data_IF_419654654486
#
_entry.id   IF_419654654486
#
_cell.length_a   1.000
_cell.length_b   1.000
_cell.length_c   1.000
_cell.angle_alpha   90.00
_cell.angle_beta   90.00
_cell.angle_gamma   90.00
#
_symmetry.space_group_name_H-M   'P 1'
#
loop_
_entity.id
_entity.type
_entity.pdbx_description
1 polymer ?
#
# COMPACT_ATOMS: atom_id res chain seq x y z
N UNK A 1 0.02 -13.08 14.62
CA UNK A 1 -0.92 -13.85 14.15
C UNK A 1 -1.99 -13.14 13.23
N UNK A 2 -1.39 -12.75 12.50
CA UNK A 2 -2.41 -12.12 11.17
C UNK A 2 -3.76 -12.50 11.22
N UNK A 3 -3.96 -13.34 10.95
CA UNK A 3 -5.21 -14.38 10.38
C UNK A 3 -5.25 -15.71 11.62
N UNK A 4 -7.07 -15.21 12.21
CA UNK A 4 -7.65 -16.55 12.46
C UNK A 4 -7.90 -17.67 11.86
N UNK A 5 -7.75 -18.98 12.34
CA UNK A 5 -7.78 -20.48 11.54
C UNK A 5 -8.84 -20.44 11.04
N UNK A 6 -10.11 -19.56 10.74
CA UNK A 6 -10.87 -19.91 9.92
C UNK A 6 -10.75 -19.12 8.74
N UNK A 7 -10.30 -17.82 9.42
CA UNK A 7 -10.47 -16.72 8.18
C UNK A 7 -9.06 -17.45 7.11
N UNK A 8 -8.12 -17.89 7.49
CA UNK A 8 -7.11 -18.56 7.16
C UNK A 8 -7.96 -19.28 5.58
N UNK A 9 -8.63 -20.50 6.66
CA UNK A 9 -9.30 -20.90 5.30
C UNK A 9 -9.87 -20.70 4.50
N UNK A 10 -11.04 -20.06 4.93
CA UNK A 10 -12.01 -19.01 4.04
C UNK A 10 -10.65 -18.46 2.64
N UNK A 11 -9.86 -17.79 3.30
CA UNK A 11 -8.72 -17.18 2.44
C UNK A 11 -8.16 -18.15 1.34
N UNK A 12 -7.54 -19.40 2.02
CA UNK A 12 -7.29 -20.26 1.30
C UNK A 12 -8.10 -20.83 0.18
N UNK A 13 -9.35 -21.11 0.71
CA UNK A 13 -10.39 -21.59 -0.30
C UNK A 13 -10.45 -20.64 -1.85
N UNK A 14 -10.42 -19.23 -1.19
CA UNK A 14 -10.87 -18.29 -2.77
C UNK A 14 -9.24 -18.16 -3.26
N UNK A 15 -8.68 -18.38 -3.10
CA UNK A 15 -7.22 -18.67 -3.45
C UNK A 15 -6.76 -20.49 -3.91
N UNK A 16 -8.01 -20.87 -4.47
CA UNK A 16 -7.63 -22.44 -4.65
C UNK A 16 -8.60 -22.29 -5.93
N UNK A 17 -9.37 -21.11 -6.01
CA UNK A 17 -10.34 -21.46 -7.51
C UNK A 17 -9.78 -20.53 -8.34
N UNK A 18 -8.59 -21.19 -8.83
CA UNK A 18 -7.91 -20.81 -9.93
C UNK A 18 -8.18 -20.85 -11.19
N UNK A 19 -9.70 -19.78 -11.76
CA UNK A 19 -10.06 -19.90 -13.05
C UNK A 19 -9.31 -18.75 -13.68
N UNK A 20 -8.63 -19.30 -15.07
CA UNK A 20 -7.49 -18.19 -15.60
C UNK A 20 -8.86 -16.73 -15.54
N UNK A 21 -8.25 -15.53 -14.90
CA UNK A 21 -8.77 -14.23 -15.59
C UNK A 21 -8.86 -14.01 -16.78
N UNK A 22 -10.19 -13.93 -17.34
CA UNK A 22 -10.43 -13.36 -18.85
C UNK A 22 -10.68 -11.61 -19.00
N UNK A 23 -11.54 -11.34 -17.45
CA UNK A 23 -11.99 -9.89 -17.84
C UNK A 23 -11.62 -9.29 -16.36
N UNK A 24 -11.33 -7.77 -16.84
CA UNK A 24 -11.29 -6.60 -15.84
C UNK A 24 -12.42 -7.08 -14.39
N UNK A 25 -13.43 -6.89 -14.82
CA UNK A 25 -14.77 -6.89 -14.03
C UNK A 25 -14.53 -8.67 -13.19
N UNK A 26 -14.02 -9.17 -14.05
CA UNK A 26 -14.19 -10.75 -13.01
C UNK A 26 -12.60 -10.93 -12.03
N UNK A 27 -11.78 -9.96 -12.40
CA UNK A 27 -10.36 -9.60 -11.73
C UNK A 27 -11.10 -8.92 -10.68
N UNK A 28 -11.81 -7.44 -10.70
CA UNK A 28 -12.48 -6.82 -9.52
C UNK A 28 -13.01 -7.87 -8.59
N UNK A 29 -14.12 -8.70 -9.07
CA UNK A 29 -14.78 -9.61 -8.20
C UNK A 29 -14.09 -10.47 -7.32
N UNK A 30 -13.13 -10.89 -7.98
CA UNK A 30 -12.07 -11.88 -7.16
C UNK A 30 -11.84 -10.96 -5.96
N UNK A 31 -10.94 -9.76 -5.91
CA UNK A 31 -10.68 -9.05 -4.76
C UNK A 31 -11.85 -8.69 -4.16
N UNK A 32 -13.23 -7.72 -5.00
CA UNK A 32 -14.08 -7.91 -3.86
C UNK A 32 -14.86 -9.14 -2.91
N UNK A 33 -14.39 -9.95 -3.40
CA UNK A 33 -14.99 -11.32 -2.58
C UNK A 33 -13.68 -11.65 -1.52
N UNK A 34 -13.27 -11.29 -1.60
CA UNK A 34 -11.59 -11.33 -0.18
C UNK A 34 -12.31 -11.50 1.22
N UNK A 35 -12.42 -12.43 1.90
CA UNK A 35 -12.78 -12.74 3.04
C UNK A 35 -12.48 -11.27 4.29
N UNK A 36 -13.03 -10.73 4.24
CA UNK A 36 -13.12 -9.13 5.18
C UNK A 36 -12.99 -9.74 6.88
N UNK A 37 -11.69 -9.51 7.06
CA UNK A 37 -11.34 -9.75 8.67
C UNK A 37 -12.15 -8.61 9.47
N UNK A 38 -13.04 -8.88 10.29
CA UNK A 38 -13.85 -7.84 10.72
C UNK A 38 -12.92 -7.13 11.92
N UNK A 39 -11.87 -6.95 12.24
CA UNK A 39 -10.74 -6.28 12.95
C UNK A 39 -11.86 -5.26 13.52
N UNK A 40 -12.56 -5.50 14.92
CA UNK A 40 -13.10 -4.53 15.76
C UNK A 40 -11.76 -3.46 16.12
N UNK A 41 -11.26 -2.97 15.11
CA UNK A 41 -10.50 -1.49 15.74
C UNK A 41 -11.37 -0.64 17.04
N UNK A 42 -10.69 -0.72 17.88
CA UNK A 42 -11.50 0.63 18.94
C UNK A 42 -11.34 2.08 18.29
N UNK A 43 -11.18 2.18 17.04
CA UNK A 43 -10.84 3.66 16.86
C UNK A 43 -11.21 3.86 15.05
N UNK A 44 -12.25 4.85 14.76
CA UNK A 44 -12.34 5.25 13.40
C UNK A 44 -11.32 5.95 12.68
N UNK A 45 -10.47 6.51 13.21
CA UNK A 45 -9.29 7.64 13.07
C UNK A 45 -8.21 6.76 12.49
N UNK A 46 -7.97 6.43 11.54
CA UNK A 46 -6.92 5.69 10.39
C UNK A 46 -5.60 6.00 11.15
N UNK A 47 -5.73 7.55 10.21
CA UNK A 47 -4.20 8.71 10.39
C UNK A 47 -4.44 9.57 11.29
N UNK A 48 -3.86 10.41 12.39
CA UNK A 48 -4.32 11.88 13.13
C UNK A 48 -3.08 12.60 12.83
N UNK A 49 -2.86 13.85 12.43
CA UNK A 49 -1.60 15.06 12.49
C UNK A 49 -2.21 15.91 13.65
N UNK A 50 -1.53 16.31 14.27
CA UNK A 50 -1.70 17.23 15.25
C UNK A 50 -0.59 18.63 14.95
N UNK A 51 -0.66 19.80 14.25
CA UNK A 51 -0.01 20.61 14.17
C UNK A 51 1.42 20.05 13.68
N UNK A 52 1.57 19.54 12.88
CA UNK A 52 2.71 18.51 12.53
C UNK A 52 3.60 19.52 11.30
N UNK A 53 4.81 20.17 11.96
CA UNK A 53 5.81 20.62 11.58
C UNK A 53 7.09 19.78 10.98
N UNK A 54 7.13 19.72 9.55
CA UNK A 54 8.70 19.17 8.98
C UNK A 54 10.21 20.09 8.53
N UNK A 55 11.06 20.32 9.40
CA UNK A 55 12.51 21.50 8.38
C UNK A 55 13.32 20.40 8.11
N UNK A 56 14.01 20.82 6.91
CA UNK A 56 15.60 20.41 6.39
C UNK A 56 16.18 21.54 6.18
N UNK A 57 17.13 21.35 7.63
CA UNK A 57 18.02 22.94 7.56
C UNK A 57 16.94 24.27 7.72
N UNK A 58 17.19 25.43 6.82
CA UNK A 58 16.00 26.16 7.27
C UNK A 58 14.80 26.23 6.37
N UNK A 59 14.40 25.56 5.63
CA UNK A 59 13.28 24.87 4.70
C UNK A 59 12.32 24.45 5.21
N UNK A 60 11.31 25.33 5.78
CA UNK A 60 9.73 24.68 5.93
C UNK A 60 9.09 23.55 5.40
N UNK A 61 9.45 22.16 5.17
CA UNK A 61 8.45 21.57 4.45
C UNK A 61 6.87 21.16 4.56
N UNK A 62 6.50 20.98 5.95
CA UNK A 62 4.95 20.94 6.36
C UNK A 62 5.28 21.80 7.62
N UNK A 63 4.02 22.92 7.72
CA UNK A 63 4.02 23.74 8.95
C UNK A 63 2.56 23.58 9.42
N UNK A 64 3.08 23.16 10.83
CA UNK A 64 1.27 23.29 11.70
C UNK A 64 0.25 22.32 10.57
N UNK A 65 0.50 21.26 10.21
CA UNK A 65 -0.27 20.60 9.33
C UNK A 65 -0.96 19.49 10.24
N UNK A 66 -2.64 20.13 10.16
CA UNK A 66 -3.29 19.31 11.11
C UNK A 66 -4.56 18.52 10.02
N UNK A 67 -4.69 17.01 10.24
CA UNK A 67 -5.14 16.23 9.29
C UNK A 67 -5.23 14.73 9.53
N UNK A 68 -6.44 14.61 10.17
CA UNK A 68 -7.25 13.37 9.68
C UNK A 68 -7.73 12.40 9.21
N UNK A 69 -7.52 11.11 9.01
CA UNK A 69 -8.09 10.13 7.72
C UNK A 69 -8.71 9.11 8.50
N UNK A 70 -10.35 9.12 8.33
CA UNK A 70 -11.19 8.05 8.82
C UNK A 70 -10.83 6.72 8.52
N UNK A 71 -11.71 5.84 8.95
CA UNK A 71 -11.64 4.55 8.25
C UNK A 71 -12.99 4.67 7.12
N UNK A 72 -12.09 4.07 6.12
CA UNK A 72 -13.40 3.86 4.47
C UNK A 72 -13.05 4.93 3.79
N UNK A 73 -11.98 6.08 4.25
CA UNK A 73 -12.19 7.32 3.27
C UNK A 73 -11.06 6.95 2.02
N UNK A 74 -10.84 7.72 1.14
CA UNK A 74 -10.40 7.81 0.32
C UNK A 74 -9.78 8.58 -0.23
N UNK A 75 -8.67 9.07 -0.19
CA UNK A 75 -8.26 10.43 -0.13
C UNK A 75 -6.89 10.69 -1.22
N UNK A 76 -7.43 11.67 -2.19
CA UNK A 76 -6.32 12.06 -2.90
C UNK A 76 -5.48 12.91 -2.37
N UNK A 77 -4.12 12.89 -2.60
CA UNK A 77 -3.31 13.88 -2.39
C UNK A 77 -2.48 14.52 -3.33
N UNK A 78 -2.54 15.73 -3.32
CA UNK A 78 -2.02 16.59 -4.64
C UNK A 78 -1.07 17.77 -3.82
N UNK A 79 -0.41 18.63 -5.14
CA UNK A 79 0.07 19.78 -4.64
C UNK A 79 1.37 19.71 -5.51
N UNK A 80 1.71 21.29 -5.03
CA UNK A 80 3.35 21.40 -6.34
C UNK A 80 4.46 20.62 -6.17
N UNK A 81 5.20 20.74 -7.09
CA UNK A 81 6.33 19.41 -6.84
C UNK A 81 7.48 20.35 -5.88
N UNK A 82 7.96 19.30 -4.68
CA UNK A 82 8.56 19.81 -3.44
C UNK A 82 7.58 20.39 -2.93
N UNK A 83 6.33 20.03 -2.76
CA UNK A 83 5.31 20.83 -1.49
C UNK A 83 5.14 19.67 -0.47
N UNK A 84 6.02 18.59 -0.08
CA UNK A 84 5.88 17.41 0.89
C UNK A 84 5.46 16.36 0.84
N UNK A 85 4.55 16.23 -0.23
CA UNK A 85 3.52 14.79 -0.55
C UNK A 85 4.47 13.68 -0.10
N UNK A 86 5.98 13.54 -0.38
CA UNK A 86 6.42 12.54 -0.62
C UNK A 86 7.17 12.22 1.17
N UNK A 87 7.25 13.67 1.33
CA UNK A 87 7.56 13.48 2.74
C UNK A 87 6.18 13.45 4.36
N UNK A 88 5.08 13.65 3.79
CA UNK A 88 3.99 13.45 4.11
C UNK A 88 3.90 12.13 4.48
N UNK A 89 3.26 10.90 2.98
CA UNK A 89 4.01 9.90 3.15
C UNK A 89 4.33 8.96 4.30
N UNK A 90 5.88 9.60 4.19
CA UNK A 90 7.22 9.03 4.77
C UNK A 90 6.76 8.84 6.64
N UNK A 91 6.77 10.17 6.80
CA UNK A 91 5.98 10.26 8.02
C UNK A 91 4.68 9.32 8.40
N UNK A 92 3.82 9.54 7.57
CA UNK A 92 2.43 8.13 7.87
C UNK A 92 2.88 7.11 7.53
N UNK A 93 3.95 6.23 6.89
CA UNK A 93 4.77 5.43 7.13
C UNK A 93 5.81 4.85 8.15
N UNK A 94 5.73 5.92 9.10
CA UNK A 94 6.89 6.09 10.13
C UNK A 94 8.17 5.58 9.32
N UNK A 95 8.97 5.88 8.16
CA UNK A 95 9.68 5.80 7.37
C UNK A 95 10.34 7.34 7.24
N UNK A 96 10.22 8.16 8.36
CA UNK A 96 10.71 9.41 8.30
C UNK A 96 11.34 9.48 9.44
N UNK A 97 12.78 10.11 9.75
CA UNK A 97 13.44 10.04 11.33
C UNK A 97 12.37 10.99 11.87
N UNK A 98 12.21 12.10 11.33
CA UNK A 98 11.23 13.39 12.09
C UNK A 98 10.07 12.73 12.83
N UNK A 99 9.62 11.54 12.40
CA UNK A 99 7.80 10.94 12.41
C UNK A 99 8.35 10.86 14.40
N UNK A 100 8.94 10.46 14.96
CA UNK A 100 9.14 10.25 16.57
C UNK A 100 9.01 11.71 16.99
N UNK A 101 8.85 12.51 16.45
CA UNK A 101 9.22 14.44 16.86
C UNK A 101 7.72 14.97 16.63
N UNK A 102 6.91 14.24 16.13
CA UNK A 102 5.83 14.78 15.72
C UNK A 102 4.54 14.02 16.63
N UNK A 103 3.42 14.61 16.74
CA UNK A 103 2.58 14.31 17.39
C UNK A 103 1.80 13.52 16.19
N UNK A 104 1.69 12.16 16.04
CA UNK A 104 1.35 11.48 15.07
C UNK A 104 0.57 10.53 15.58
N UNK A 105 -0.72 9.86 15.45
CA UNK A 105 -1.44 8.60 15.88
C UNK A 105 -1.62 7.71 14.73
N UNK A 106 -1.71 6.59 15.12
CA UNK A 106 -2.30 5.86 13.94
C UNK A 106 -2.87 4.38 14.19
N UNK A 107 -3.92 4.55 13.73
CA UNK A 107 -5.39 3.57 13.83
C UNK A 107 -5.80 3.82 15.71
N UNK A 108 -6.10 4.65 16.02
CA UNK A 108 -6.43 5.22 17.13
C UNK A 108 -5.34 5.07 18.43
N UNK A 109 -4.11 4.65 18.16
CA UNK A 109 -3.21 4.41 19.31
C UNK A 109 -2.93 5.82 19.65
N UNK A 110 -2.66 5.96 20.93
CA UNK A 110 -2.17 7.68 21.11
C UNK A 110 0.00 7.22 21.29
N UNK A 111 -0.34 7.68 19.93
CA UNK A 111 1.27 8.58 19.75
C UNK A 111 1.94 7.54 19.61
N UNK A 112 3.46 7.17 19.01
CA UNK A 112 4.39 5.82 19.04
C UNK A 112 4.74 5.03 20.15
N UNK A 113 3.71 4.86 20.82
CA UNK A 113 3.79 3.52 21.95
C UNK A 113 3.62 2.55 21.05
N UNK A 114 3.28 2.31 20.52
CA UNK A 114 3.37 1.02 19.28
C UNK A 114 5.05 0.81 18.67
N UNK A 115 5.16 -0.27 18.71
CA UNK A 115 6.46 -0.53 18.20
C UNK A 115 6.10 0.20 16.24
N UNK A 116 7.24 0.48 15.72
CA UNK A 116 6.63 0.29 14.42
C UNK A 116 6.55 -0.64 13.51
N UNK A 117 7.00 -1.70 13.81
CA UNK A 117 6.30 -2.87 13.15
C UNK A 117 4.92 -3.28 13.62
N UNK A 118 4.46 -3.02 14.16
CA UNK A 118 2.81 -3.34 14.58
C UNK A 118 2.33 -2.09 13.94
N UNK A 119 2.39 -1.04 13.41
CA UNK A 119 1.86 0.12 12.59
C UNK A 119 2.49 -0.43 11.48
N UNK A 120 3.12 -0.52 10.90
CA UNK A 120 3.42 -1.39 9.38
C UNK A 120 2.86 -2.75 9.14
N UNK A 121 2.72 -3.40 10.18
CA UNK A 121 1.81 -4.50 9.82
C UNK A 121 0.11 -4.05 8.81
N UNK A 122 -0.46 -3.32 9.23
CA UNK A 122 -1.09 -2.89 8.54
C UNK A 122 -1.58 -1.79 7.38
N UNK A 123 -0.14 -1.11 7.11
CA UNK A 123 0.25 -0.36 6.14
C UNK A 123 0.68 -1.11 4.85
N UNK A 124 0.06 -0.91 3.35
CA UNK A 124 0.16 -1.51 2.72
C UNK A 124 1.17 0.10 2.05
N UNK A 125 2.44 -0.03 1.71
CA UNK A 125 2.86 1.27 1.06
C UNK A 125 4.13 1.17 -0.38
N UNK A 126 3.63 1.83 -1.48
CA UNK A 126 4.34 1.89 -2.86
C UNK A 126 5.19 3.56 -2.96
N UNK A 127 5.96 3.45 -3.32
CA UNK A 127 6.65 4.86 -3.71
C UNK A 127 7.90 4.57 -4.94
N UNK A 128 8.32 5.64 -5.73
CA UNK A 128 9.40 5.76 -6.28
C UNK A 128 10.72 5.29 -6.05
N UNK A 129 10.87 5.62 -4.62
CA UNK A 129 11.63 5.31 -3.43
C UNK A 129 12.35 3.92 -3.31
N UNK A 130 11.25 3.32 -2.89
CA UNK A 130 11.05 2.19 -2.27
C UNK A 130 11.41 0.94 -3.76
N UNK A 131 11.04 1.73 -4.96
CA UNK A 131 11.70 0.90 -6.20
C UNK A 131 13.20 0.72 -6.23
N UNK A 132 13.62 2.27 -5.86
CA UNK A 132 14.80 2.44 -6.15
C UNK A 132 15.78 1.87 -5.22
N UNK A 133 15.44 1.70 -3.23
CA UNK A 133 16.00 0.65 -2.83
C UNK A 133 16.00 -0.78 -3.16
N UNK A 134 15.33 -1.45 -3.62
CA UNK A 134 15.06 -2.89 -4.29
C UNK A 134 16.42 -3.17 -5.05
N UNK A 135 17.05 -3.42 -4.48
CA UNK A 135 18.21 -3.69 -5.08
C UNK A 135 18.78 -5.21 -4.54
N UNK A 136 17.89 -6.23 -4.00
CA UNK A 136 18.00 -7.21 -3.83
C UNK A 136 17.78 -8.10 -5.04
N UNK A 137 18.71 -9.04 -5.72
CA UNK A 137 18.19 -10.46 -6.79
C UNK A 137 17.56 -11.13 -6.03
N UNK A 138 16.89 -11.49 -5.52
CA UNK A 138 15.68 -12.42 -5.09
C UNK A 138 14.55 -12.99 -6.66
N UNK A 139 14.00 -13.96 -6.26
CA UNK A 139 13.07 -13.92 -7.13
C UNK A 139 11.71 -13.15 -6.79
N UNK A 140 10.82 -12.95 -7.70
CA UNK A 140 9.83 -11.87 -7.72
C UNK A 140 8.81 -12.19 -6.40
N UNK A 141 9.00 -13.40 -6.65
CA UNK A 141 7.55 -14.09 -5.43
C UNK A 141 8.32 -13.84 -4.16
N UNK A 142 9.57 -13.76 -3.61
CA UNK A 142 10.11 -13.36 -2.56
C UNK A 142 10.23 -11.88 -2.26
N UNK A 143 10.23 -10.96 -3.48
CA UNK A 143 9.95 -9.61 -3.04
C UNK A 143 8.52 -9.61 -2.43
N UNK A 144 7.63 -10.30 -3.22
CA UNK A 144 5.59 -10.31 -2.73
C UNK A 144 5.87 -10.41 -1.30
N UNK A 145 6.30 -11.79 -1.20
CA UNK A 145 6.42 -12.13 0.62
C UNK A 145 6.88 -11.66 1.80
N UNK A 146 8.21 -10.33 0.78
CA UNK A 146 8.37 -9.68 2.03
C UNK A 146 7.93 -8.44 2.62
N UNK A 147 6.13 -8.36 1.59
CA UNK A 147 5.32 -7.24 1.80
C UNK A 147 4.36 -7.71 3.23
N UNK A 148 4.65 -9.33 3.42
CA UNK A 148 4.34 -10.34 5.35
C UNK A 148 4.70 -9.31 6.07
N UNK A 149 6.14 -9.12 5.98
CA UNK A 149 6.65 -8.86 6.76
C UNK A 149 6.99 -7.40 7.07
N UNK A 150 7.03 -6.66 6.28
CA UNK A 150 7.64 -5.23 5.85
C UNK A 150 8.87 -5.07 5.49
N UNK A 151 9.63 -6.35 5.72
CA UNK A 151 11.05 -6.00 5.15
C UNK A 151 11.82 -5.79 3.72
N UNK A 152 12.82 -5.16 3.66
CA UNK A 152 13.56 -5.10 2.42
C UNK A 152 14.02 -6.95 2.09
N UNK A 153 13.55 -7.64 1.78
CA UNK A 153 14.09 -8.77 1.65
C UNK A 153 13.31 -9.99 2.46
N UNK A 154 13.44 -11.21 2.21
CA UNK A 154 13.00 -12.31 2.91
C UNK A 154 14.37 -12.48 4.14
N UNK A 155 13.96 -12.58 4.90
CA UNK A 155 14.62 -12.87 6.38
C UNK A 155 13.71 -14.44 7.02
N UNK A 156 12.37 -14.56 6.97
CA UNK A 156 11.71 -15.71 6.85
C UNK A 156 11.33 -16.67 5.82
N UNK A 157 11.28 -18.11 5.71
CA UNK A 157 10.85 -18.80 4.36
C UNK A 157 9.58 -18.41 4.94
N UNK A 158 8.71 -17.78 3.92
CA UNK A 158 6.94 -17.87 4.16
C UNK A 158 6.25 -19.25 4.24
N UNK A 159 5.46 -19.82 4.76
CA UNK A 159 4.79 -20.65 4.91
C UNK A 159 3.88 -21.00 3.42
N UNK A 160 3.59 -22.21 3.38
CA UNK A 160 3.26 -22.66 2.09
C UNK A 160 2.00 -21.86 1.41
N UNK A 161 1.05 -21.49 2.99
CA UNK A 161 -0.03 -21.13 3.03
C UNK A 161 0.30 -19.19 2.21
N UNK A 162 0.89 -18.34 2.86
CA UNK A 162 1.57 -17.46 3.05
C UNK A 162 1.83 -17.42 1.39
N UNK A 163 2.66 -18.30 0.77
CA UNK A 163 2.89 -18.13 -0.62
C UNK A 163 1.96 -18.51 -1.93
N UNK A 164 1.17 -19.29 -1.26
CA UNK A 164 -0.13 -19.43 -1.98
C UNK A 164 -0.68 -17.74 -2.20
N UNK A 165 -0.69 -17.41 -0.88
CA UNK A 165 -1.52 -15.79 -1.06
C UNK A 165 -0.74 -14.64 -2.06
N UNK A 166 0.47 -15.10 -2.43
CA UNK A 166 1.75 -14.32 -2.81
C UNK A 166 1.61 -14.94 -4.36
N UNK A 167 1.18 -15.66 -4.67
CA UNK A 167 1.16 -16.47 -5.62
C UNK A 167 -0.19 -15.72 -6.66
N UNK A 168 -1.40 -15.60 -5.70
CA UNK A 168 -2.20 -15.05 -6.10
C UNK A 168 -2.63 -13.77 -5.98
N UNK A 169 -1.82 -13.15 -5.41
CA UNK A 169 -1.64 -11.64 -5.98
C UNK A 169 -0.42 -11.02 -7.11
N UNK A 170 0.66 -12.24 -7.42
CA UNK A 170 0.92 -12.17 -8.30
C UNK A 170 0.24 -12.35 -9.81
N UNK A 171 -0.67 -13.40 -9.77
CA UNK A 171 -1.70 -13.53 -10.92
C UNK A 171 -2.70 -12.49 -10.93
N UNK A 172 -3.43 -11.57 -10.36
CA UNK A 172 -4.10 -10.65 -10.02
C UNK A 172 -3.24 -9.62 -11.03
N UNK A 173 -2.44 -8.83 -10.43
CA UNK A 173 -1.34 -8.26 -10.95
C UNK A 173 -0.48 -8.45 -12.47
N UNK A 174 -0.50 -9.99 -13.07
CA UNK A 174 -0.55 -10.22 -14.34
C UNK A 174 1.09 -10.55 -14.53
N UNK A 175 1.47 -11.13 -12.94
CA UNK A 175 2.74 -11.53 -13.32
C UNK A 175 3.47 -12.77 -12.69
N UNK A 176 1.87 -13.88 -12.58
CA UNK A 176 2.52 -15.03 -11.97
C UNK A 176 3.79 -15.93 -12.72
N UNK A 177 3.39 -15.52 -13.92
CA UNK A 177 4.63 -16.66 -14.63
C UNK A 177 6.07 -15.91 -14.81
N UNK A 178 6.28 -15.25 -13.87
CA UNK A 178 7.35 -14.57 -13.74
C UNK A 178 8.17 -14.80 -11.99
N UNK A 179 7.44 -15.52 -11.46
CA UNK A 179 7.48 -15.49 -10.08
C UNK A 179 9.01 -16.14 -9.68
N UNK A 180 9.51 -16.89 -10.54
CA UNK A 180 10.92 -17.60 -9.72
C UNK A 180 11.87 -16.39 -10.77
N UNK A 181 11.71 -15.49 -11.64
CA UNK A 181 12.21 -14.96 -12.47
C UNK A 181 13.03 -13.47 -11.32
N UNK A 182 14.59 -14.08 -11.04
CA UNK A 182 15.20 -12.81 -10.32
C UNK A 182 14.41 -11.08 -10.86
N UNK A 183 14.62 -11.03 -9.43
CA UNK A 183 13.52 -9.47 -9.53
C UNK A 183 14.27 -8.03 -10.65
N UNK A 184 15.87 -8.59 -10.32
CA UNK A 184 16.47 -7.22 -11.28
C UNK A 184 16.65 -7.93 -12.58
N UNK A 185 15.93 -8.59 -13.19
CA UNK A 185 15.95 -9.29 -14.50
C UNK A 185 14.55 -8.51 -15.58
N UNK A 186 13.72 -8.22 -14.81
CA UNK A 186 12.34 -7.55 -14.89
C UNK A 186 12.76 -6.36 -15.03
N UNK A 187 11.68 -6.48 -16.03
CA UNK A 187 11.28 -5.07 -16.56
C UNK A 187 11.07 -3.82 -15.56
N UNK A 188 11.00 -2.64 -16.38
CA UNK A 188 10.63 -1.55 -14.85
C UNK A 188 9.70 -1.62 -14.52
N UNK A 189 8.50 -1.89 -15.31
CA UNK A 189 7.17 -2.21 -15.59
C UNK A 189 6.69 -3.30 -14.72
N UNK A 190 7.36 -3.98 -15.00
CA UNK A 190 7.14 -6.36 -13.96
C UNK A 190 7.98 -5.94 -12.60
N UNK A 191 8.77 -5.31 -12.60
CA UNK A 191 9.22 -4.58 -10.89
C UNK A 191 8.05 -4.08 -10.44
N UNK A 192 7.55 -2.76 -10.65
CA UNK A 192 6.61 -2.33 -10.48
C UNK A 192 5.28 -2.76 -10.14
N UNK A 193 4.84 -3.68 -11.17
CA UNK A 193 3.92 -4.63 -10.81
C UNK A 193 3.99 -5.33 -9.54
N UNK A 194 5.03 -6.24 -8.87
CA UNK A 194 5.55 -6.81 -8.37
C UNK A 194 5.40 -6.25 -7.07
N UNK A 195 5.98 -4.87 -7.06
CA UNK A 195 6.54 -3.92 -5.55
C UNK A 195 4.63 -3.51 -5.61
N UNK A 196 4.07 -3.38 -6.26
CA UNK A 196 2.60 -3.10 -6.14
C UNK A 196 1.85 -4.20 -5.50
N UNK A 197 1.86 -5.72 -6.10
CA UNK A 197 1.60 -6.93 -5.35
C UNK A 197 2.08 -6.90 -3.93
N UNK A 198 3.20 -6.69 -3.60
CA UNK A 198 4.07 -6.92 -2.17
C UNK A 198 3.45 -5.76 -1.54
N UNK A 199 2.81 -4.85 -1.69
CA UNK A 199 1.97 -3.98 -0.69
C UNK A 199 0.36 -4.31 -0.40
N UNK A 200 -0.18 -5.12 -1.29
CA UNK A 200 -1.53 -5.73 -1.30
C UNK A 200 -1.54 -6.96 -0.76
N UNK A 201 -0.23 -8.09 -0.81
CA UNK A 201 -0.01 -9.31 0.12
C UNK A 201 -0.70 -9.60 1.43
N UNK A 202 -0.76 -8.57 2.34
CA UNK A 202 -0.75 -8.79 3.21
C UNK A 202 -2.58 -8.13 3.78
N UNK A 203 -3.23 -7.63 2.64
CA UNK A 203 -4.57 -7.34 2.87
C UNK A 203 -4.51 -6.04 3.71
N UNK A 204 -4.05 -5.17 3.90
CA UNK A 204 -3.52 -3.90 4.91
C UNK A 204 -4.63 -3.23 4.99
N UNK A 205 -4.89 -2.73 6.06
CA UNK A 205 -6.28 -1.61 6.38
C UNK A 205 -5.83 -0.06 5.58
N UNK A 206 -4.78 0.31 5.76
CA UNK A 206 -4.02 1.64 5.16
C UNK A 206 -3.62 1.75 4.06
N UNK A 207 -3.98 1.43 3.22
CA UNK A 207 -3.28 1.30 1.77
C UNK A 207 -2.92 2.81 1.08
N UNK A 208 -0.76 3.05 1.16
CA UNK A 208 -0.44 4.69 0.64
C UNK A 208 0.17 4.02 -0.89
N UNK A 209 0.08 4.62 -1.59
CA UNK A 209 0.32 4.92 -3.41
C UNK A 209 0.80 6.60 -3.31
N UNK A 210 2.33 6.14 -3.47
CA UNK A 210 2.94 7.60 -4.29
C UNK A 210 3.05 6.58 -5.92
N UNK A 211 2.45 7.94 -6.45
CA UNK A 211 2.85 7.28 -7.98
C UNK A 211 2.44 5.73 -8.76
N UNK A 212 1.83 5.22 -8.03
CA UNK A 212 1.62 3.88 -8.82
C UNK A 212 1.29 3.39 -10.29
N UNK A 213 0.58 4.08 -10.52
CA UNK A 213 0.83 3.82 -12.35
C UNK A 213 1.66 4.64 -12.82
N UNK A 214 3.03 4.99 -12.49
CA UNK A 214 4.49 5.21 -13.20
C UNK A 214 5.08 4.83 -13.76
N UNK A 215 5.68 4.84 -15.18
CA UNK A 215 6.57 4.10 -15.84
C UNK A 215 5.19 2.59 -16.72
N UNK A 216 4.12 1.99 -15.85
CA UNK A 216 3.32 1.43 -16.45
C UNK A 216 2.71 1.55 -18.08
N UNK A 217 2.83 0.88 -19.03
CA UNK A 217 2.27 0.18 -20.37
C UNK A 217 0.55 0.80 -20.22
N UNK A 218 -0.23 1.16 -20.97
CA UNK A 218 -1.66 1.21 -20.92
C UNK A 218 -2.12 0.21 -20.54
N UNK A 219 -2.01 -1.00 -20.68
CA UNK A 219 -2.76 -2.33 -19.93
C UNK A 219 -2.57 -2.46 -18.74
N UNK A 220 -1.68 -2.23 -18.36
CA UNK A 220 -0.80 -2.64 -16.83
C UNK A 220 -1.71 -1.07 -16.11
N UNK A 221 -1.56 -0.22 -16.77
CA UNK A 221 -2.23 0.75 -15.64
C UNK A 221 -3.63 0.79 -15.78
N UNK A 222 -4.30 0.33 -17.01
CA UNK A 222 -5.83 0.25 -16.60
C UNK A 222 -5.90 -0.79 -15.38
N UNK A 223 -5.23 -2.16 -15.99
CA UNK A 223 -5.05 -3.18 -14.51
C UNK A 223 -4.75 -3.03 -13.28
N UNK A 224 -3.52 -2.05 -13.13
CA UNK A 224 -3.50 -1.61 -11.78
C UNK A 224 -4.77 -0.97 -11.06
N UNK A 225 -5.15 0.10 -12.18
CA UNK A 225 -6.53 1.30 -11.68
C UNK A 225 -7.86 0.35 -11.01
N UNK A 226 -7.92 -0.62 -12.12
CA UNK A 226 -8.81 -1.82 -11.41
C UNK A 226 -8.65 -2.30 -10.19
N UNK A 227 -7.95 -3.04 -9.96
CA UNK A 227 -7.32 -3.48 -8.63
C UNK A 227 -7.39 -2.59 -8.03
N UNK A 228 -7.13 -1.49 -7.47
CA UNK A 228 -7.38 -0.34 -6.54
C UNK A 228 -8.35 0.00 -6.17
N UNK A 229 -9.51 -0.02 -7.62
CA UNK A 229 -10.85 0.46 -6.91
C UNK A 229 -11.39 -0.74 -6.57
N UNK A 230 -11.23 -1.66 -6.75
CA UNK A 230 -11.90 -3.34 -6.29
C UNK A 230 -11.25 -3.36 -4.79
N UNK A 231 -10.38 -2.82 -4.47
CA UNK A 231 -9.63 -2.78 -3.23
C UNK A 231 -10.49 -1.61 -2.79
N UNK A 232 -10.70 -0.64 -2.69
CA UNK A 232 -11.21 0.65 -2.35
C UNK A 232 -12.98 0.52 -2.33
N UNK A 233 -13.87 -0.64 -2.70
CA UNK A 233 -14.75 -1.36 -2.83
C UNK A 233 -15.05 -1.84 -1.23
N UNK A 234 -13.81 -2.51 -0.90
CA UNK A 234 -14.20 -3.58 0.24
C UNK A 234 -14.16 -2.36 1.46
N UNK A 235 -14.84 -3.36 2.49
CA UNK A 235 -15.35 -2.33 3.73
C UNK A 235 -14.27 -2.18 4.42
N UNK A 236 -14.39 -1.15 5.00
CA UNK A 236 -13.42 -0.22 6.07
C UNK A 236 -11.93 -0.21 5.22
N UNK A 237 -11.72 -0.64 4.01
CA UNK A 237 -10.36 -0.18 3.33
C UNK A 237 -10.29 1.42 3.48
N UNK A 238 -8.84 2.00 3.82
CA UNK A 238 -8.45 3.31 3.59
C UNK A 238 -7.40 3.58 2.63
N UNK A 239 -7.58 4.51 1.78
CA UNK A 239 -6.37 4.56 0.70
C UNK A 239 -5.80 6.13 0.60
N UNK A 240 -4.51 6.37 0.96
CA UNK A 240 -4.03 7.59 0.24
C UNK A 240 -3.60 7.54 -0.84
N UNK A 241 -4.04 8.05 -1.86
CA UNK A 241 -2.87 8.22 -3.32
C UNK A 241 -2.56 9.82 -3.60
N UNK A 242 -1.46 9.66 -4.08
CA UNK A 242 -0.59 10.88 -4.84
C UNK A 242 -0.53 10.17 -6.25
N UNK A 243 -0.90 11.47 -7.21
CA UNK A 243 -0.59 11.32 -8.62
C UNK A 243 -0.51 12.75 -9.21
N UNK A 244 0.01 13.07 -10.28
CA UNK A 244 0.03 13.88 -10.72
C UNK A 244 -0.99 14.05 -12.27
N UNK A 245 -1.55 12.90 -12.26
CA UNK A 245 -2.86 13.40 -13.07
C UNK A 245 -4.21 12.77 -12.59
N UNK A 246 -4.99 13.72 -12.70
CA UNK A 246 -6.35 13.46 -12.46
C UNK A 246 -7.19 11.77 -13.21
N UNK A 247 -7.13 11.78 -14.10
CA UNK A 247 -7.33 10.91 -14.91
C UNK A 247 -7.18 9.58 -14.34
N UNK A 248 -5.59 9.25 -13.31
CA UNK A 248 -5.29 8.41 -12.56
C UNK A 248 -6.31 7.92 -11.82
N UNK A 249 -7.05 9.00 -10.72
CA UNK A 249 -7.48 8.73 -9.60
C UNK A 249 -8.54 7.52 -10.01
N UNK A 250 -8.82 7.08 -8.97
CA UNK A 250 -9.83 5.61 -8.96
C UNK A 250 -11.25 7.07 -8.67
N UNK A 251 -12.68 6.38 -9.22
CA UNK A 251 -13.81 6.58 -8.85
C UNK A 251 -14.34 6.61 -7.76
N UNK A 252 -13.44 6.08 -6.76
CA UNK A 252 -13.83 5.67 -5.55
C UNK A 252 -12.97 7.12 -4.68
N UNK A 253 -12.56 7.79 -5.10
CA UNK A 253 -12.19 8.90 -3.79
C UNK A 253 -13.17 9.86 -3.31
N UNK A 254 -13.18 9.80 -2.25
CA UNK A 254 -14.17 10.84 -0.96
C UNK A 254 -13.48 11.93 -0.82
N UNK A 255 -12.48 12.00 -0.62
CA UNK A 255 -11.82 13.72 -0.38
C UNK A 255 -10.49 13.75 -0.80
N UNK A 256 -10.40 14.95 -0.72
CA UNK A 256 -8.68 15.54 -1.40
C UNK A 256 -8.19 16.65 -0.20
N UNK A 257 -6.68 16.76 -0.39
CA UNK A 257 -5.97 17.29 0.31
C UNK A 257 -5.12 17.73 -0.32
N UNK A 258 -5.07 19.42 -0.81
CA UNK A 258 -3.71 19.89 -1.40
C UNK A 258 -2.35 20.87 -0.87
N UNK A 259 -1.22 20.24 -0.98
CA UNK A 259 -0.13 21.02 -0.46
C UNK A 259 0.09 22.16 -1.07
N UNK A 260 0.54 22.96 -0.54
CA UNK A 260 1.36 24.16 -1.04
C UNK A 260 2.38 24.55 -0.87
N UNK A 261 3.75 24.84 -1.45
CA UNK A 261 4.72 24.61 -1.40
C UNK A 261 4.75 25.98 -0.13
N UNK A 262 5.63 25.53 0.90
CA UNK A 262 5.99 27.10 1.51
C UNK A 262 7.81 27.71 1.26
N UNK A 263 7.23 29.04 0.97
CA UNK A 263 8.10 29.42 0.32
C UNK A 263 9.40 30.13 0.93
#
# INVERSE_FOLDING_TARGET
EVFSKMEREAYLTAFRNRDATTSFDELQKRIIDLPYDGNNYDSDEVVKLNKVSIRYGDRTILNELDWTVHRGEKWALSGENGAGKSTLLSLVCADNPQSYACDISLSGGSGYRESIWEIKKHIGYVSPEMHRAYLKNLPAIEIVASGLHDSIGLYKRPQPEQMAICEWWMDIFGIAELKDKPFLQLSSGEQRLALLARAFVKDPELLILDEPLHGLDTYNRRRVKKIIEAFCHRKDKTMIMVTHYESELPGTITDRIFLKRNR
#
